data_IF_842594959946
#
_entry.id   IF_842594959946
#
_cell.length_a   1.000
_cell.length_b   1.000
_cell.length_c   1.000
_cell.angle_alpha   90.00
_cell.angle_beta   90.00
_cell.angle_gamma   90.00
#
_symmetry.space_group_name_H-M   'P 1'
#
loop_
_entity.id
_entity.type
_entity.pdbx_description
1 polymer ?
#
# COMPACT_ATOMS: atom_id res chain seq x y z
N UNK A 1 -10.73 15.19 15.25
CA UNK A 1 -9.94 13.60 15.94
C UNK A 1 -9.36 12.99 15.18
N UNK A 2 -9.21 13.14 13.16
CA UNK A 2 -8.52 12.13 12.32
C UNK A 2 -7.30 11.82 12.78
N UNK A 3 -6.27 12.53 13.03
CA UNK A 3 -5.06 12.80 13.10
C UNK A 3 -4.79 11.33 14.56
N UNK A 4 -5.30 11.61 16.20
CA UNK A 4 -4.96 10.59 16.84
C UNK A 4 -6.01 9.01 16.36
N UNK A 5 -6.72 9.42 15.29
CA UNK A 5 -7.69 8.23 15.12
C UNK A 5 -6.40 7.52 14.10
N UNK A 6 -5.65 7.74 13.14
CA UNK A 6 -4.78 6.98 12.59
C UNK A 6 -3.55 7.21 12.76
N UNK A 7 -3.17 7.79 13.44
CA UNK A 7 -2.17 7.28 14.36
C UNK A 7 -1.88 6.10 15.37
N UNK A 8 -3.22 6.08 16.07
CA UNK A 8 -3.99 4.91 16.66
C UNK A 8 -3.80 3.47 16.25
N UNK A 9 -4.69 3.66 14.65
CA UNK A 9 -4.58 2.54 13.87
C UNK A 9 -3.15 2.04 13.41
N UNK A 10 -2.55 2.93 13.30
CA UNK A 10 -1.29 2.66 12.46
C UNK A 10 -0.57 1.71 13.79
N UNK A 11 -0.37 2.27 14.88
CA UNK A 11 0.21 1.55 16.07
C UNK A 11 -0.87 0.75 16.72
N UNK A 12 -1.52 0.37 16.52
CA UNK A 12 -2.58 -1.35 16.83
C UNK A 12 -2.37 -2.19 15.77
N UNK A 13 -2.17 -1.78 14.00
CA UNK A 13 -1.57 -2.35 13.06
C UNK A 13 -0.10 -2.89 13.09
N UNK A 14 0.65 -2.40 13.28
CA UNK A 14 1.94 -2.67 13.43
C UNK A 14 2.52 -3.59 13.54
N UNK A 15 1.93 -4.74 13.88
CA UNK A 15 2.08 -6.48 13.74
C UNK A 15 1.44 -6.85 12.60
N UNK A 16 0.89 -6.45 12.37
CA UNK A 16 0.03 -6.60 10.22
C UNK A 16 0.65 -6.55 9.27
N UNK A 17 1.84 -7.18 8.60
CA UNK A 17 2.07 -6.54 7.36
C UNK A 17 1.30 -7.12 6.35
N UNK A 18 0.07 -7.84 6.63
CA UNK A 18 -0.68 -7.80 5.23
C UNK A 18 -1.68 -6.63 5.48
N UNK A 19 -1.88 -6.25 4.30
CA UNK A 19 -3.16 -4.93 3.84
C UNK A 19 -2.36 -3.75 3.16
N UNK A 20 -3.40 -2.77 2.94
CA UNK A 20 -2.68 -1.57 2.12
C UNK A 20 -3.34 -0.79 2.85
N UNK A 21 -2.55 -0.06 3.42
CA UNK A 21 -2.16 1.49 3.76
C UNK A 21 -2.97 2.67 3.32
N UNK A 22 -3.12 3.75 3.60
CA UNK A 22 -3.79 5.17 2.80
C UNK A 22 -2.80 6.21 2.69
N UNK A 23 -2.31 6.62 1.92
CA UNK A 23 -1.77 8.05 1.97
C UNK A 23 -1.72 8.54 3.03
N UNK A 24 -3.04 9.10 3.40
CA UNK A 24 -3.57 9.70 4.66
C UNK A 24 -3.41 9.27 5.72
N UNK A 25 -3.03 7.66 6.15
CA UNK A 25 -2.63 7.20 7.31
C UNK A 25 -1.00 7.23 7.10
N UNK A 26 -0.42 7.34 6.29
CA UNK A 26 0.98 7.39 6.39
C UNK A 26 1.26 8.77 6.78
N UNK A 27 0.75 10.01 6.05
CA UNK A 27 0.67 11.16 6.26
C UNK A 27 0.24 11.84 7.78
N UNK A 28 -0.30 10.94 8.48
CA UNK A 28 -0.73 11.54 9.59
C UNK A 28 -0.58 10.64 10.33
N UNK A 29 0.68 10.03 10.29
CA UNK A 29 1.42 9.12 11.15
C UNK A 29 2.86 9.75 11.23
N UNK A 30 3.41 9.70 10.03
CA UNK A 30 4.92 10.68 9.56
C UNK A 30 5.13 12.51 10.44
N UNK A 31 4.14 13.17 9.32
CA UNK A 31 3.98 14.29 9.91
C UNK A 31 4.01 14.31 11.72
N UNK A 32 2.97 14.16 12.65
CA UNK A 32 3.41 14.77 13.89
C UNK A 32 4.34 13.95 14.41
N UNK A 33 4.80 12.80 14.14
CA UNK A 33 6.31 11.73 14.74
C UNK A 33 7.16 12.94 14.16
N UNK A 34 7.49 13.17 13.03
CA UNK A 34 8.60 14.21 12.61
C UNK A 34 8.76 15.48 13.61
N UNK A 35 7.69 16.04 13.57
CA UNK A 35 7.50 17.74 14.34
C UNK A 35 7.98 16.85 15.77
N UNK A 36 7.36 16.00 15.98
CA UNK A 36 7.43 15.69 18.31
C UNK A 36 9.58 15.42 18.03
N UNK A 37 9.88 14.32 16.96
CA UNK A 37 11.28 14.39 16.91
C UNK A 37 11.83 15.83 17.07
N UNK A 38 11.85 16.79 16.14
CA UNK A 38 12.27 18.18 16.09
C UNK A 38 12.12 18.48 17.23
N UNK A 39 11.06 18.73 17.92
CA UNK A 39 10.92 19.76 19.34
C UNK A 39 11.75 18.94 20.16
N UNK A 40 11.88 17.36 20.37
CA UNK A 40 12.77 16.90 20.99
C UNK A 40 14.28 16.85 21.32
N UNK A 41 14.55 16.69 20.03
CA UNK A 41 15.96 16.77 19.54
C UNK A 41 16.60 18.55 20.07
N UNK A 42 15.56 19.80 19.47
CA UNK A 42 16.02 20.66 20.08
C UNK A 42 16.09 21.14 21.73
N UNK A 43 14.91 20.32 22.44
CA UNK A 43 14.72 20.87 23.72
C UNK A 43 16.05 19.77 24.46
N UNK A 44 16.50 18.44 23.88
CA UNK A 44 17.32 17.55 24.59
C UNK A 44 18.86 18.88 24.54
N UNK A 45 18.95 18.99 23.45
CA UNK A 45 20.40 19.97 22.89
C UNK A 45 20.67 20.73 23.84
N UNK A 46 19.63 21.75 24.48
CA UNK A 46 19.25 22.86 24.99
C UNK A 46 19.08 22.58 26.58
N UNK A 47 19.09 21.37 27.56
CA UNK A 47 18.95 21.28 28.44
C UNK A 47 20.02 20.04 29.12
N UNK A 48 20.08 18.88 28.30
CA UNK A 48 20.66 17.76 28.91
C UNK A 48 21.82 17.68 27.94
N UNK A 49 22.43 18.26 27.18
CA UNK A 49 23.56 18.09 25.96
C UNK A 49 23.69 17.01 25.28
N UNK A 50 22.45 16.50 25.43
CA UNK A 50 22.46 14.65 24.70
C UNK A 50 21.27 14.65 23.97
N UNK A 51 21.85 14.57 22.96
CA UNK A 51 20.39 14.01 21.76
C UNK A 51 19.62 12.51 22.22
N UNK A 52 18.67 12.62 22.91
CA UNK A 52 17.09 11.85 23.04
C UNK A 52 16.83 11.44 21.92
N UNK A 53 16.39 12.08 20.77
CA UNK A 53 16.08 11.83 19.52
C UNK A 53 16.27 10.39 19.12
N UNK A 54 17.71 10.19 19.41
CA UNK A 54 18.17 8.60 19.04
C UNK A 54 17.27 7.97 18.99
N UNK A 55 17.05 7.57 20.61
CA UNK A 55 16.85 6.36 21.14
C UNK A 55 14.93 6.25 20.65
N UNK A 56 14.56 8.06 21.09
CA UNK A 56 13.25 7.67 20.33
C UNK A 56 12.58 7.15 19.03
N UNK A 57 13.85 7.44 18.31
CA UNK A 57 14.01 7.30 16.85
C UNK A 57 14.10 5.63 16.48
N UNK A 58 14.64 4.79 17.78
CA UNK A 58 14.53 3.42 17.44
C UNK A 58 13.67 2.63 17.88
N UNK A 59 12.30 3.33 18.64
CA UNK A 59 11.21 3.03 19.35
C UNK A 59 10.33 2.95 17.76
N UNK A 60 10.04 4.10 17.21
CA UNK A 60 9.35 4.19 15.85
C UNK A 60 9.69 4.11 15.18
N UNK A 61 11.27 3.29 14.84
CA UNK A 61 12.10 3.05 13.84
C UNK A 61 10.55 1.62 13.36
N UNK A 62 10.54 0.96 13.95
CA UNK A 62 9.77 -0.46 13.74
C UNK A 62 8.08 0.04 13.31
N UNK A 63 7.19 0.77 13.41
CA UNK A 63 6.31 1.62 12.84
C UNK A 63 6.32 1.71 11.47
N UNK A 64 7.32 2.32 11.80
CA UNK A 64 7.52 3.14 10.43
C UNK A 64 7.76 2.26 9.39
N UNK A 65 8.64 1.60 9.97
CA UNK A 65 8.77 0.48 8.83
C UNK A 65 7.74 -0.11 8.16
N UNK A 66 7.11 -0.70 8.90
CA UNK A 66 5.82 -1.57 8.86
C UNK A 66 4.76 -0.74 7.81
N UNK A 67 4.48 0.47 8.64
CA UNK A 67 3.62 1.54 7.79
C UNK A 67 4.31 1.36 6.12
N UNK A 68 5.84 1.73 5.70
CA UNK A 68 6.14 1.69 5.05
C UNK A 68 6.31 0.75 4.13
N UNK A 69 6.41 -0.82 4.79
CA UNK A 69 5.83 -1.93 4.03
C UNK A 69 4.78 -2.43 3.35
N UNK A 70 3.67 -1.66 3.99
CA UNK A 70 2.39 -2.03 3.44
C UNK A 70 2.21 -0.75 2.31
N UNK A 71 2.86 0.45 2.23
CA UNK A 71 2.41 1.51 1.28
C UNK A 71 3.63 0.85 0.05
N UNK A 72 4.52 0.25 0.12
CA UNK A 72 5.43 -0.06 -0.88
C UNK A 72 4.73 -1.14 -1.68
N UNK A 73 3.93 -2.45 -0.86
CA UNK A 73 3.17 -3.27 -1.63
C UNK A 73 2.13 -3.05 -2.61
N UNK A 74 1.20 -1.30 -1.99
CA UNK A 74 -0.43 -0.76 -2.91
C UNK A 74 0.98 -0.08 -4.38
N UNK A 75 2.06 0.16 -4.21
CA UNK A 75 2.70 0.55 -5.77
C UNK A 75 3.50 -0.99 -6.58
N UNK A 76 3.02 -1.97 -5.80
CA UNK A 76 3.51 -3.35 -6.37
C UNK A 76 5.00 -3.58 -6.52
N UNK A 77 5.75 -3.01 -5.31
CA UNK A 77 6.87 -3.05 -5.04
C UNK A 77 7.35 -3.51 -4.08
N UNK A 78 8.41 -4.17 -3.72
CA UNK A 78 8.88 -5.23 -2.42
C UNK A 78 9.07 -3.89 -1.43
N UNK A 79 8.92 -4.76 -0.29
CA UNK A 79 9.68 -3.97 0.74
C UNK A 79 10.84 -4.01 1.46
N UNK A 80 11.51 -4.85 0.85
CA UNK A 80 13.26 -4.62 0.54
C UNK A 80 13.63 -2.89 0.06
N UNK A 81 12.83 -2.82 -0.76
CA UNK A 81 13.21 -1.05 -1.07
C UNK A 81 13.18 -0.46 0.50
N UNK A 82 13.09 -0.26 1.77
CA UNK A 82 12.80 0.33 2.88
C UNK A 82 14.32 0.16 3.47
N UNK A 83 15.24 -0.99 3.01
CA UNK A 83 16.11 -1.18 4.02
C UNK A 83 17.14 0.13 3.20
N UNK A 84 17.07 1.26 2.11
CA UNK A 84 17.53 2.18 1.30
C UNK A 84 17.59 3.24 2.80
N UNK A 85 16.39 3.03 2.89
CA UNK A 85 15.87 3.79 4.46
C UNK A 85 17.13 4.39 5.52
N UNK A 86 17.67 3.13 5.52
CA UNK A 86 18.64 2.71 7.24
C UNK A 86 19.95 4.07 6.27
N UNK A 87 19.67 4.12 5.48
CA UNK A 87 21.18 5.05 4.59
C UNK A 87 20.69 6.71 5.27
N UNK A 88 21.33 7.06 5.69
CA UNK A 88 20.87 8.49 6.44
C UNK A 88 21.09 9.68 5.33
N UNK A 89 20.51 10.85 5.33
CA UNK A 89 20.01 11.52 4.39
C UNK A 89 19.27 10.89 3.00
N UNK A 90 19.83 9.90 2.17
CA UNK A 90 19.70 9.68 0.91
C UNK A 90 18.23 8.52 1.26
N UNK A 91 18.36 7.71 1.99
CA UNK A 91 17.33 7.05 2.66
C UNK A 91 15.99 7.49 2.95
N UNK A 92 15.80 8.61 3.54
CA UNK A 92 14.49 8.87 3.97
C UNK A 92 13.98 9.94 2.68
N UNK A 93 15.14 10.44 1.91
CA UNK A 93 14.20 11.12 0.54
C UNK A 93 13.65 9.90 -0.15
N UNK A 94 14.90 8.94 -0.66
CA UNK A 94 14.20 7.64 -1.44
C UNK A 94 13.04 7.20 -1.00
N UNK A 95 12.69 7.43 -0.09
CA UNK A 95 11.14 6.73 0.90
C UNK A 95 9.90 7.75 0.66
N UNK A 96 10.80 8.55 0.65
CA UNK A 96 9.53 10.10 0.70
C UNK A 96 8.99 9.87 -0.90
N UNK A 97 9.74 9.98 -1.72
CA UNK A 97 9.50 9.86 -3.33
C UNK A 97 9.09 9.05 -3.48
N UNK A 98 9.20 7.67 -3.07
CA UNK A 98 8.68 6.37 -3.50
C UNK A 98 6.84 6.10 -2.73
N UNK A 99 6.95 6.86 -1.43
CA UNK A 99 5.49 7.27 -1.11
C UNK A 99 4.25 8.07 -1.42
N UNK A 100 5.15 9.04 -1.74
CA UNK A 100 4.27 9.63 -3.04
C UNK A 100 3.98 9.65 -4.60
N UNK A 101 4.18 8.43 -5.15
CA UNK A 101 3.92 7.85 -6.23
C UNK A 101 2.26 7.31 -5.91
N UNK A 102 1.67 7.09 -6.86
CA UNK A 102 0.23 6.30 -7.38
C UNK A 102 0.80 4.88 -6.59
N UNK A 103 -0.20 4.68 -6.25
CA UNK A 103 -0.75 3.46 -5.93
C UNK A 103 -0.59 2.95 -7.21
N UNK A 104 -0.19 1.83 -7.64
CA UNK A 104 -0.72 1.21 -9.13
C UNK A 104 -2.61 0.51 -8.65
N UNK A 105 -3.32 1.29 -9.08
CA UNK A 105 -4.60 0.73 -9.29
C UNK A 105 -4.75 0.18 -10.69
N UNK A 106 -4.15 -1.20 -10.55
CA UNK A 106 -4.35 -1.77 -12.16
C UNK A 106 -5.66 -1.37 -13.25
N UNK A 107 -5.16 -0.85 -14.07
CA UNK A 107 -6.21 -0.35 -14.69
C UNK A 107 -7.77 -0.84 -14.76
N UNK A 108 -8.45 0.81 -14.23
CA UNK A 108 -10.08 0.34 -14.03
C UNK A 108 -10.33 -0.25 -14.73
N UNK A 109 -10.96 -1.47 -15.37
CA UNK A 109 -11.84 -2.42 -16.76
C UNK A 109 -12.40 -0.97 -16.76
N UNK A 110 -12.34 -0.59 -18.04
CA UNK A 110 -13.67 0.08 -18.36
C UNK A 110 -14.51 -1.08 -18.67
N UNK A 111 -15.45 -1.44 -17.69
CA UNK A 111 -16.83 -2.02 -17.96
C UNK A 111 -17.44 -1.65 -18.91
N UNK A 112 -17.32 -1.85 -20.12
CA UNK A 112 -18.19 -2.54 -21.28
C UNK A 112 -19.02 -3.06 -21.07
N UNK A 113 -20.22 -1.77 -20.04
CA UNK A 113 -21.60 -2.50 -19.89
C UNK A 113 -22.01 -2.34 -21.86
N UNK A 114 -21.93 -3.27 -22.18
CA UNK A 114 -22.64 -3.56 -23.83
C UNK A 114 -23.86 -3.50 -23.29
N UNK A 115 -24.84 -2.37 -22.98
CA UNK A 115 -26.62 -2.41 -23.07
C UNK A 115 -26.58 -2.46 -24.61
N UNK A 116 -27.20 -3.66 -24.89
CA UNK A 116 -28.03 -3.99 -25.91
C UNK A 116 -28.95 -3.22 -26.68
N UNK A 117 -29.43 -1.94 -26.19
CA UNK A 117 -30.53 -1.00 -26.53
C UNK A 117 -31.31 -1.86 -27.51
N UNK A 118 -30.77 -2.52 -28.17
CA UNK A 118 -32.10 -2.78 -29.79
C UNK A 118 -31.34 -4.02 -30.09
N UNK A 119 -32.55 -4.83 -30.06
CA UNK A 119 -32.49 -6.58 -30.61
C UNK A 119 -33.47 -7.05 -30.46
N UNK A 120 -33.83 -7.45 -31.91
CA UNK A 120 -35.17 -8.89 -31.38
C UNK A 120 -34.97 -10.06 -31.59
N UNK A 121 -35.56 -10.49 -30.89
CA UNK A 121 -35.70 -12.27 -30.41
C UNK A 121 -34.96 -13.14 -31.37
N UNK A 122 -34.18 -13.93 -31.88
CA UNK A 122 -33.79 -15.63 -32.17
C UNK A 122 -33.41 -16.27 -31.65
N UNK A 123 -34.32 -17.02 -31.32
CA UNK A 123 -34.10 -18.27 -31.12
C UNK A 123 -33.55 -19.25 -31.89
N UNK A 124 -31.90 -20.03 -32.03
CA UNK A 124 -31.92 -21.24 -32.59
C UNK A 124 -30.40 -21.90 -32.30
N UNK A 125 -30.51 -22.87 -31.71
CA UNK A 125 -29.80 -24.10 -31.71
C UNK A 125 -28.14 -24.29 -31.03
N UNK A 126 -28.41 -25.20 -30.48
CA UNK A 126 -27.14 -25.57 -29.76
C UNK A 126 -26.57 -25.13 -28.57
N UNK A 127 -25.92 -25.46 -27.70
CA UNK A 127 -24.61 -25.28 -26.49
C UNK A 127 -23.65 -26.08 -26.63
N UNK A 128 -22.89 -25.11 -28.17
CA UNK A 128 -21.81 -25.29 -27.80
C UNK A 128 -21.10 -24.11 -27.44
N UNK A 129 -20.72 -24.59 -26.12
CA UNK A 129 -20.19 -23.82 -25.09
C UNK A 129 -18.77 -23.06 -25.43
N UNK A 130 -18.70 -22.07 -26.46
CA UNK A 130 -17.75 -21.64 -27.37
C UNK A 130 -16.92 -21.04 -26.11
N UNK A 131 -15.67 -21.92 -26.18
CA UNK A 131 -14.37 -21.78 -24.94
C UNK A 131 -13.94 -20.65 -24.87
N UNK A 132 -14.19 -19.86 -25.71
CA UNK A 132 -13.66 -18.76 -26.48
C UNK A 132 -14.08 -17.62 -25.15
N UNK A 133 -14.92 -17.53 -23.97
CA UNK A 133 -14.95 -17.09 -23.26
C UNK A 133 -13.63 -17.00 -21.90
N UNK A 134 -13.29 -18.12 -21.97
CA UNK A 134 -12.21 -18.31 -21.12
C UNK A 134 -10.87 -17.80 -20.86
N UNK A 135 -10.75 -16.82 -21.63
CA UNK A 135 -8.97 -15.96 -21.77
C UNK A 135 -9.42 -14.83 -21.42
N UNK A 136 -10.37 -14.04 -20.75
CA UNK A 136 -10.64 -13.29 -19.91
C UNK A 136 -9.83 -13.69 -18.53
N UNK A 137 -8.46 -13.51 -18.32
CA UNK A 137 -8.10 -13.61 -17.49
C UNK A 137 -8.43 -12.57 -16.49
N UNK A 138 -9.15 -12.22 -15.78
CA UNK A 138 -8.97 -11.35 -14.72
C UNK A 138 -8.31 -12.45 -13.68
N UNK A 139 -7.44 -12.23 -13.42
CA UNK A 139 -6.36 -13.21 -12.50
C UNK A 139 -7.51 -12.76 -10.83
N UNK A 140 -8.11 -13.75 -10.29
CA UNK A 140 -8.99 -13.19 -9.14
C UNK A 140 -7.51 -13.95 -8.18
N UNK A 141 -7.81 -13.36 -7.23
CA UNK A 141 -6.64 -13.33 -5.55
C UNK A 141 -7.89 -14.38 -4.72
N UNK A 142 -6.89 -15.59 -4.70
CA UNK A 142 -7.72 -16.66 -3.99
C UNK A 142 -7.65 -16.44 -2.14
N UNK A 143 -7.27 -15.02 -2.05
CA UNK A 143 -7.91 -14.66 -0.42
C UNK A 143 -9.11 -13.62 -0.30
N UNK A 144 -9.33 -12.61 -1.54
CA UNK A 144 -10.17 -11.91 -1.13
C UNK A 144 -11.13 -11.63 -2.17
N UNK A 145 -10.85 -12.07 -3.77
CA UNK A 145 -11.54 -11.99 -4.60
C UNK A 145 -11.22 -11.06 -5.37
N UNK A 146 -10.30 -10.16 -5.76
CA UNK A 146 -10.37 -8.96 -6.01
C UNK A 146 -10.00 -9.46 -7.36
N UNK A 147 -9.89 -8.88 -8.54
CA UNK A 147 -9.30 -8.68 -9.85
C UNK A 147 -8.03 -7.92 -9.86
N UNK A 148 -6.93 -8.55 -10.41
CA UNK A 148 -5.96 -8.81 -10.46
C UNK A 148 -5.46 -8.35 -11.74
N UNK A 149 -4.58 -7.25 -11.88
CA UNK A 149 -3.51 -7.42 -13.43
C UNK A 149 -2.44 -8.36 -13.40
N UNK A 150 -2.52 -8.79 -14.59
CA UNK A 150 -1.13 -9.95 -15.14
C UNK A 150 0.01 -9.66 -14.60
N UNK A 151 0.60 -8.23 -14.45
CA UNK A 151 1.73 -7.79 -13.89
C UNK A 151 1.85 -7.28 -12.44
N UNK A 152 0.80 -7.76 -11.82
CA UNK A 152 0.69 -7.61 -10.04
C UNK A 152 2.07 -8.52 -9.88
N UNK A 153 2.50 -8.18 -8.52
CA UNK A 153 3.32 -9.23 -7.69
C UNK A 153 2.28 -9.07 -6.23
N UNK A 154 1.40 -8.04 -6.12
CA UNK A 154 1.02 -7.94 -4.77
C UNK A 154 -0.69 -7.99 -5.13
N UNK A 155 -1.50 -7.77 -4.15
CA UNK A 155 -3.10 -8.15 -4.23
C UNK A 155 -3.00 -6.52 -3.99
N UNK A 156 -3.84 -5.70 -4.35
CA UNK A 156 -4.17 -3.81 -3.63
C UNK A 156 -4.94 -4.03 -2.94
N UNK A 157 -5.96 -5.43 -2.16
CA UNK A 157 -7.16 -5.81 -1.28
C UNK A 157 -6.53 -6.06 -0.33
N UNK A 158 -5.69 -7.25 0.11
CA UNK A 158 -5.53 -8.14 0.88
C UNK A 158 -3.82 -8.12 1.20
N UNK A 159 -2.98 -7.23 0.22
CA UNK A 159 -1.46 -7.36 0.28
C UNK A 159 -0.97 -8.61 0.47
N UNK A 160 -1.71 -9.79 0.00
CA UNK A 160 -1.08 -11.44 -0.59
C UNK A 160 0.02 -11.10 -2.22
N UNK A 161 0.87 -11.67 -1.85
CA UNK A 161 2.35 -12.08 -2.74
C UNK A 161 1.11 -13.32 -4.03
N UNK A 162 1.10 -12.90 -4.93
CA UNK A 162 0.80 -13.61 -6.48
C UNK A 162 1.30 -14.52 -7.02
N UNK A 163 1.66 -16.10 -6.46
CA UNK A 163 2.41 -16.80 -7.22
C UNK A 163 1.40 -17.20 -8.45
N UNK A 164 2.24 -17.15 -9.75
CA UNK A 164 1.78 -17.76 -10.99
C UNK A 164 3.07 -18.52 -10.97
N UNK A 165 2.50 -20.16 -10.46
CA UNK A 165 3.01 -21.12 -10.94
C UNK A 165 2.41 -21.24 -11.86
#
# INVERSE_FOLDING_TARGET
>A
MKVFYYTYLALKRWRDFRGVASRQELWFFLGPLFMFELVLSYASQRTIGIDLSFYTSLVFLIPTLAVGARRLHDINRSAWLLLIGLIPWVGPIALIVLWCLPSQTPNAPIVSFNINLGGTAQETGNPEISTDIINNEQLLCNNCGASLAVNDQFCPKCGREITTE
#
